data_IF_920076621187
#
_entry.id   IF_920076621187
#
_cell.length_a   1.000
_cell.length_b   1.000
_cell.length_c   1.000
_cell.angle_alpha   90.00
_cell.angle_beta   90.00
_cell.angle_gamma   90.00
#
_symmetry.space_group_name_H-M   'P 1'
#
loop_
_entity.id
_entity.type
_entity.pdbx_description
1 polymer ?
#
# COMPACT_ATOMS: atom_id res chain seq x y z
N UNK A 1 38.62 15.75 -21.31
CA UNK A 1 37.92 17.06 -20.48
C UNK A 1 37.06 16.88 -19.79
N UNK A 2 36.89 16.45 -18.79
CA UNK A 2 35.41 16.11 -17.64
C UNK A 2 34.42 17.19 -18.30
N UNK A 3 33.13 16.72 -18.89
CA UNK A 3 31.90 17.21 -18.88
C UNK A 3 31.15 17.66 -17.82
N UNK A 4 31.26 19.09 -17.48
CA UNK A 4 31.02 19.13 -16.03
C UNK A 4 29.64 19.65 -16.31
N UNK A 5 28.34 19.16 -15.32
CA UNK A 5 26.77 19.10 -15.74
C UNK A 5 26.82 20.72 -14.81
N UNK A 6 25.54 21.85 -15.57
CA UNK A 6 25.70 23.14 -14.68
C UNK A 6 24.23 23.03 -14.14
N UNK A 7 23.10 22.51 -13.92
CA UNK A 7 22.00 22.50 -13.60
C UNK A 7 21.45 23.73 -13.55
N UNK A 8 21.60 24.62 -14.73
CA UNK A 8 21.62 25.55 -15.14
C UNK A 8 20.59 26.12 -16.31
N UNK A 9 20.85 25.02 -17.46
CA UNK A 9 20.74 24.96 -18.42
C UNK A 9 20.69 23.59 -19.16
N UNK A 10 18.90 23.11 -19.30
CA UNK A 10 18.67 21.70 -19.14
C UNK A 10 18.62 20.99 -20.41
N UNK A 11 18.91 22.05 -21.69
CA UNK A 11 19.21 21.91 -22.87
C UNK A 11 20.55 21.62 -23.16
N UNK A 12 21.75 22.50 -22.50
CA UNK A 12 23.18 22.13 -22.79
C UNK A 12 23.69 21.15 -21.45
N UNK A 13 22.82 20.96 -20.54
CA UNK A 13 23.05 19.25 -20.26
C UNK A 13 22.23 18.15 -20.03
N UNK A 14 21.79 18.06 -21.39
CA UNK A 14 21.67 16.96 -22.08
C UNK A 14 22.05 17.17 -23.52
N UNK A 15 22.74 18.17 -24.08
CA UNK A 15 23.52 17.99 -25.05
C UNK A 15 24.95 16.85 -24.56
N UNK A 16 25.44 17.35 -23.33
CA UNK A 16 26.81 17.08 -22.68
C UNK A 16 26.46 15.48 -22.52
N UNK A 17 25.25 15.20 -21.92
CA UNK A 17 24.80 14.19 -21.61
C UNK A 17 25.11 12.91 -22.55
N UNK A 18 24.37 13.66 -23.59
CA UNK A 18 24.61 12.53 -25.34
C UNK A 18 25.81 12.69 -26.00
N UNK A 19 26.95 13.59 -25.69
CA UNK A 19 28.14 13.26 -26.18
C UNK A 19 29.12 12.88 -25.17
N UNK A 20 28.77 12.39 -23.82
CA UNK A 20 29.14 11.69 -22.60
C UNK A 20 29.70 10.11 -23.39
N UNK A 21 30.71 9.34 -22.99
CA UNK A 21 31.22 8.33 -23.21
C UNK A 21 30.43 7.32 -22.34
N UNK A 22 30.20 5.94 -22.55
CA UNK A 22 30.14 5.31 -21.53
C UNK A 22 30.66 5.30 -19.99
N UNK A 23 32.08 5.33 -20.25
CA UNK A 23 32.71 5.42 -19.23
C UNK A 23 32.48 6.54 -18.05
N UNK A 24 32.29 8.02 -18.39
CA UNK A 24 31.98 9.15 -18.11
C UNK A 24 30.47 8.86 -17.46
N UNK A 25 29.72 8.16 -18.39
CA UNK A 25 27.54 8.07 -18.11
C UNK A 25 28.30 6.98 -17.15
N UNK A 26 29.06 6.19 -16.60
CA UNK A 26 29.08 5.36 -15.48
C UNK A 26 29.53 5.73 -14.63
N UNK A 27 30.50 6.71 -14.31
CA UNK A 27 30.70 7.44 -13.41
C UNK A 27 30.06 8.60 -12.69
N UNK A 28 29.38 9.31 -13.57
CA UNK A 28 28.34 10.74 -13.91
C UNK A 28 27.21 10.40 -12.95
N UNK A 29 26.59 8.91 -13.92
CA UNK A 29 25.41 8.63 -13.29
C UNK A 29 25.05 8.69 -11.82
N UNK A 30 25.59 8.02 -11.17
CA UNK A 30 25.60 7.32 -10.26
C UNK A 30 25.66 8.46 -8.97
N UNK A 31 26.59 8.96 -9.82
CA UNK A 31 26.66 10.75 -8.70
C UNK A 31 25.73 11.75 -8.49
N UNK A 32 25.66 11.71 -9.59
CA UNK A 32 23.86 12.65 -9.75
C UNK A 32 22.93 12.37 -8.86
N UNK A 33 22.57 10.22 -8.88
CA UNK A 33 21.44 9.64 -8.96
C UNK A 33 21.56 9.96 -7.15
N UNK A 34 22.97 9.81 -6.47
CA UNK A 34 23.25 10.19 -5.07
C UNK A 34 22.52 11.49 -4.62
N UNK A 35 23.38 12.80 -5.20
CA UNK A 35 22.72 13.91 -5.04
C UNK A 35 21.48 14.37 -5.35
N UNK A 36 20.43 13.54 -6.05
CA UNK A 36 19.28 13.72 -5.83
C UNK A 36 18.50 13.08 -5.07
N UNK A 37 19.15 12.05 -4.71
CA UNK A 37 18.68 11.09 -3.45
C UNK A 37 18.92 12.13 -1.79
N UNK A 38 19.90 12.77 -1.53
CA UNK A 38 20.43 13.61 -0.78
C UNK A 38 19.89 14.88 -0.50
N UNK A 39 19.07 15.57 -1.40
CA UNK A 39 18.04 16.46 -1.90
C UNK A 39 16.95 16.33 -1.38
N UNK A 40 16.43 14.87 -2.12
CA UNK A 40 15.09 13.87 -1.42
C UNK A 40 15.00 13.45 -0.38
N UNK A 41 15.96 13.63 0.79
CA UNK A 41 16.17 12.65 2.07
C UNK A 41 15.83 13.90 2.83
N UNK A 42 16.33 15.13 2.43
CA UNK A 42 16.21 16.52 3.45
C UNK A 42 14.80 17.04 2.72
N UNK A 43 14.26 16.96 2.03
CA UNK A 43 13.01 17.30 1.40
C UNK A 43 11.65 16.50 2.64
N UNK A 44 12.08 14.72 2.83
CA UNK A 44 11.35 13.99 3.32
C UNK A 44 11.46 14.82 4.90
N UNK A 45 12.05 14.91 5.50
CA UNK A 45 12.28 15.46 6.73
C UNK A 45 12.18 16.70 6.88
N UNK A 46 12.06 17.89 6.24
CA UNK A 46 11.57 19.01 5.71
C UNK A 46 9.95 19.39 5.86
N UNK A 47 9.30 17.97 5.05
CA UNK A 47 7.95 17.83 5.39
C UNK A 47 7.55 17.09 6.22
N UNK A 48 7.97 16.00 7.55
CA UNK A 48 7.74 15.97 8.35
C UNK A 48 8.21 17.05 9.15
N UNK A 49 9.01 17.82 9.33
CA UNK A 49 9.14 19.38 10.47
C UNK A 49 8.12 20.20 10.14
N UNK A 50 7.17 20.50 9.15
CA UNK A 50 6.58 20.62 8.74
C UNK A 50 4.89 20.58 9.03
N UNK A 51 4.62 19.73 9.20
CA UNK A 51 3.57 18.63 10.10
C UNK A 51 3.69 18.75 11.33
N UNK A 52 4.68 18.60 11.91
CA UNK A 52 4.39 18.62 13.04
C UNK A 52 4.69 20.13 13.77
N UNK A 53 4.99 21.28 12.81
CA UNK A 53 4.97 22.56 13.06
C UNK A 53 3.08 23.10 13.57
N UNK A 54 2.74 22.47 11.95
CA UNK A 54 1.42 22.86 12.37
C UNK A 54 0.60 21.80 13.48
N UNK A 55 1.03 20.63 13.76
CA UNK A 55 0.07 19.96 14.54
C UNK A 55 0.16 20.91 16.12
N UNK A 56 1.85 21.43 16.18
CA UNK A 56 1.47 22.08 17.61
C UNK A 56 0.83 23.23 17.56
N UNK A 57 0.91 24.54 16.46
CA UNK A 57 0.33 25.50 15.94
C UNK A 57 -1.15 24.90 16.45
N UNK A 58 -1.67 23.99 15.71
CA UNK A 58 -3.05 23.77 16.15
C UNK A 58 -3.41 23.39 17.43
N UNK A 59 -2.84 22.44 18.73
CA UNK A 59 -2.67 22.27 19.63
C UNK A 59 -2.27 23.46 20.36
N UNK A 60 -1.50 24.48 20.11
CA UNK A 60 -1.09 25.45 21.35
C UNK A 60 -2.54 26.55 21.92
N UNK A 61 -3.15 26.62 21.04
CA UNK A 61 -4.34 27.61 20.95
C UNK A 61 -5.45 26.75 22.47
N UNK A 62 -5.15 25.85 23.02
CA UNK A 62 -5.87 24.84 23.37
C UNK A 62 -5.05 24.35 25.11
N UNK A 63 -6.06 24.21 25.85
CA UNK A 63 -5.55 23.80 27.31
C UNK A 63 -5.46 22.65 27.74
N UNK A 64 -3.85 22.24 28.46
CA UNK A 64 -3.50 21.16 28.37
C UNK A 64 -4.30 20.07 28.87
N UNK A 65 -5.37 20.12 29.75
CA UNK A 65 -6.38 19.68 30.56
C UNK A 65 -7.62 19.20 29.10
N UNK A 66 -7.73 17.88 28.89
CA UNK A 66 -8.88 17.34 27.72
C UNK A 66 -8.48 17.48 26.10
N UNK A 67 -7.55 17.45 26.17
CA UNK A 67 -7.43 17.32 24.36
C UNK A 67 -7.82 15.61 23.96
N UNK A 68 -9.21 15.15 23.37
CA UNK A 68 -9.74 14.27 23.50
C UNK A 68 -8.92 13.73 21.52
N UNK A 69 -8.70 12.73 21.67
CA UNK A 69 -7.95 12.14 20.44
C UNK A 69 -8.50 12.37 18.92
N UNK A 70 -9.81 12.57 19.13
CA UNK A 70 -10.84 13.35 17.36
C UNK A 70 -9.87 14.81 17.37
N UNK A 71 -9.17 15.38 18.14
CA UNK A 71 -8.55 16.72 18.30
C UNK A 71 -7.13 16.41 17.52
N UNK A 72 -6.55 15.23 18.22
CA UNK A 72 -5.24 15.22 17.73
C UNK A 72 -5.28 14.89 16.37
N UNK A 73 -6.38 13.71 16.19
CA UNK A 73 -6.52 13.01 14.71
C UNK A 73 -6.51 13.96 13.72
N UNK A 74 -7.23 15.00 14.24
CA UNK A 74 -7.36 16.01 13.61
C UNK A 74 -6.59 17.10 13.05
N UNK A 75 -5.64 17.48 14.15
CA UNK A 75 -4.11 17.94 13.87
C UNK A 75 -3.17 17.31 13.25
N UNK A 76 -3.39 15.86 13.17
CA UNK A 76 -2.57 15.23 11.95
C UNK A 76 -2.81 15.33 11.10
N UNK A 77 -4.11 15.13 10.56
CA UNK A 77 -4.61 15.47 9.46
C UNK A 77 -4.42 16.82 8.37
N UNK A 78 -4.64 17.51 9.24
CA UNK A 78 -4.15 18.82 9.19
C UNK A 78 -2.67 19.29 8.89
N UNK A 79 -1.72 18.86 9.62
CA UNK A 79 0.08 18.43 9.04
C UNK A 79 0.21 17.95 7.61
N UNK A 80 -0.59 16.78 7.78
CA UNK A 80 -0.67 15.81 6.19
C UNK A 80 -1.24 16.93 5.09
N UNK A 81 -2.57 17.21 5.24
CA UNK A 81 -2.47 17.89 4.47
C UNK A 81 -1.97 19.29 4.06
N UNK A 82 -1.30 19.95 4.65
CA UNK A 82 -0.44 21.00 4.93
C UNK A 82 0.72 20.46 4.14
N UNK A 83 1.55 19.38 4.33
CA UNK A 83 2.64 18.42 3.51
C UNK A 83 1.93 18.71 2.00
N UNK A 84 0.78 17.83 1.77
CA UNK A 84 0.12 17.44 0.39
C UNK A 84 0.70 19.03 0.05
N UNK A 85 -0.33 19.97 0.11
CA UNK A 85 -0.29 21.20 -0.47
C UNK A 85 1.12 21.72 -0.70
N UNK A 86 2.19 22.12 0.34
CA UNK A 86 3.74 22.73 0.27
C UNK A 86 4.20 22.13 -0.61
N UNK A 87 4.25 20.93 -1.00
CA UNK A 87 5.25 20.20 -1.30
C UNK A 87 4.53 19.40 -2.92
N UNK A 88 2.89 19.92 -3.01
CA UNK A 88 2.55 19.34 -4.28
C UNK A 88 2.86 17.63 -4.64
N UNK A 89 2.25 16.71 -3.38
CA UNK A 89 2.41 15.58 -3.18
C UNK A 89 1.18 15.06 -2.78
N UNK A 90 0.67 13.90 -3.17
CA UNK A 90 -0.65 13.48 -2.43
C UNK A 90 -0.38 13.42 -1.16
N UNK A 91 -1.72 13.00 -0.57
CA UNK A 91 -2.07 13.10 1.42
C UNK A 91 -1.09 12.03 1.47
N UNK A 92 -1.53 10.57 0.80
CA UNK A 92 -1.11 9.59 0.97
C UNK A 92 0.59 9.41 0.60
N UNK A 93 1.61 10.18 0.09
CA UNK A 93 2.92 10.08 -0.54
C UNK A 93 3.42 11.29 1.03
N UNK A 94 2.25 12.14 1.24
CA UNK A 94 2.55 13.05 2.91
C UNK A 94 2.76 12.26 4.21
N UNK A 95 1.93 11.16 4.06
CA UNK A 95 1.71 10.37 5.28
C UNK A 95 2.75 9.55 5.15
N UNK A 96 2.93 9.13 3.66
CA UNK A 96 4.57 8.16 4.05
C UNK A 96 5.66 8.65 4.40
N UNK A 97 5.90 9.92 3.92
CA UNK A 97 6.87 11.17 4.31
C UNK A 97 7.13 11.61 6.04
N UNK A 98 6.04 11.56 6.65
CA UNK A 98 5.67 12.02 8.10
C UNK A 98 6.63 10.20 8.76
N UNK A 99 5.55 9.31 8.29
CA UNK A 99 5.65 8.06 9.03
C UNK A 99 7.18 7.69 8.76
N UNK A 100 7.86 7.59 7.96
CA UNK A 100 9.21 7.38 7.24
C UNK A 100 10.40 8.31 8.41
N UNK A 101 9.83 9.86 8.64
CA UNK A 101 10.70 10.68 9.42
C UNK A 101 10.49 10.15 10.87
N UNK A 102 9.40 10.03 11.11
CA UNK A 102 9.25 9.56 12.57
C UNK A 102 10.16 8.18 12.84
N UNK A 103 9.86 6.81 12.25
CA UNK A 103 10.89 6.28 12.16
C UNK A 103 12.38 6.36 11.97
N UNK A 104 12.99 7.06 11.64
CA UNK A 104 14.23 7.77 11.08
C UNK A 104 14.72 8.55 12.45
N UNK A 105 13.73 8.92 12.92
CA UNK A 105 14.49 9.76 14.77
C UNK A 105 14.65 8.71 15.31
N UNK A 106 14.36 7.74 15.64
CA UNK A 106 14.66 6.20 16.23
C UNK A 106 16.15 5.45 15.52
N UNK A 107 16.26 5.78 14.47
CA UNK A 107 17.33 5.23 13.56
C UNK A 107 18.30 5.96 12.88
N UNK A 108 19.71 6.17 13.90
CA UNK A 108 20.41 7.32 13.36
C UNK A 108 21.55 6.72 12.36
N UNK A 109 21.38 5.27 12.14
CA UNK A 109 22.69 4.62 10.84
C UNK A 109 22.17 4.95 10.07
N UNK A 110 20.54 4.73 9.33
CA UNK A 110 19.58 4.31 8.56
C UNK A 110 19.62 5.55 8.39
N UNK A 111 19.29 6.68 8.88
CA UNK A 111 18.77 8.23 8.67
C UNK A 111 20.19 8.77 8.32
N UNK A 112 21.56 8.38 8.69
CA UNK A 112 22.98 8.55 8.20
C UNK A 112 23.14 8.27 6.77
N UNK A 113 22.78 7.10 6.38
CA UNK A 113 23.20 6.40 4.93
C UNK A 113 21.87 6.75 4.11
N UNK A 114 20.74 7.48 4.47
CA UNK A 114 19.46 8.15 3.67
C UNK A 114 20.16 9.38 3.29
N UNK A 115 20.63 10.06 4.23
CA UNK A 115 20.94 11.37 4.29
C UNK A 115 22.34 11.94 2.83
N UNK A 116 23.10 10.27 3.55
CA UNK A 116 24.27 11.03 2.48
C UNK A 116 23.71 10.32 1.06
N UNK A 117 22.51 10.31 0.76
CA UNK A 117 21.77 9.29 -0.84
C UNK A 117 22.23 8.08 -1.09
N UNK A 118 22.64 7.24 -0.02
CA UNK A 118 23.22 5.86 -0.41
C UNK A 118 21.92 5.49 -0.61
N UNK A 119 20.85 5.12 0.47
CA UNK A 119 19.04 4.78 -0.19
C UNK A 119 18.20 5.86 -1.13
N UNK A 120 17.85 4.84 -1.37
CA UNK A 120 16.66 5.47 -2.19
C UNK A 120 15.34 5.80 -0.90
N UNK A 121 14.26 6.80 -1.00
CA UNK A 121 13.17 7.06 -0.19
C UNK A 121 12.47 5.63 0.19
N UNK A 122 12.35 4.67 -0.87
CA UNK A 122 11.35 3.58 -0.78
C UNK A 122 12.40 2.31 0.16
N UNK A 123 13.62 2.30 -0.16
CA UNK A 123 14.62 1.83 0.61
C UNK A 123 14.77 1.61 1.89
N UNK A 124 14.66 3.28 1.93
CA UNK A 124 14.68 3.87 3.43
C UNK A 124 13.72 3.30 4.39
N UNK A 125 12.53 3.38 3.42
CA UNK A 125 11.71 3.35 4.00
C UNK A 125 11.58 1.32 4.49
N UNK A 126 12.05 0.91 3.57
CA UNK A 126 11.60 -1.13 3.79
C UNK A 126 12.79 -1.20 5.27
N UNK A 127 13.88 -0.55 4.66
CA UNK A 127 15.22 -0.71 6.00
C UNK A 127 14.10 -0.53 7.38
N UNK A 128 13.75 0.60 7.83
CA UNK A 128 13.30 1.97 8.75
C UNK A 128 12.16 0.68 9.59
N UNK A 129 11.26 0.13 8.50
CA UNK A 129 10.12 -0.58 8.90
C UNK A 129 10.58 -2.30 9.31
N UNK A 130 11.83 -2.47 8.97
CA UNK A 130 12.11 -3.67 9.27
C UNK A 130 12.76 -3.82 10.72
N UNK A 131 13.73 -2.37 10.88
CA UNK A 131 14.51 -2.26 11.73
C UNK A 131 13.51 -1.82 12.88
N UNK A 132 12.77 -1.00 13.08
CA UNK A 132 11.24 -0.80 14.12
C UNK A 132 11.12 -2.32 14.60
N UNK A 133 10.28 -3.30 13.59
CA UNK A 133 10.09 -4.58 13.99
C UNK A 133 10.87 -5.30 14.77
N UNK A 134 12.53 -5.18 14.59
CA UNK A 134 13.47 -5.62 15.63
C UNK A 134 13.87 -4.77 16.45
N UNK A 135 13.39 -3.59 16.79
CA UNK A 135 13.84 -2.96 18.75
C UNK A 135 12.26 -3.24 19.33
N UNK A 136 11.20 -3.01 18.43
CA UNK A 136 9.67 -3.24 19.67
C UNK A 136 10.32 -4.71 20.38
N UNK A 137 11.14 -5.94 19.72
CA UNK A 137 11.67 -6.87 20.52
C UNK A 137 12.26 -7.22 21.79
N UNK A 138 13.17 -6.42 21.23
CA UNK A 138 14.60 -6.26 22.52
C UNK A 138 13.62 -5.42 23.60
N UNK A 139 12.54 -4.92 24.14
CA UNK A 139 11.73 -4.47 24.88
C UNK A 139 11.05 -4.99 25.94
N UNK A 140 10.58 -6.77 25.29
CA UNK A 140 9.67 -7.17 26.14
C UNK A 140 10.19 -8.71 26.68
N UNK A 141 11.52 -8.31 26.50
CA UNK A 141 12.24 -9.72 27.27
C UNK A 141 13.10 -8.94 28.65
N UNK A 142 12.50 -9.78 29.96
CA UNK A 142 13.30 -9.53 30.88
C UNK A 142 14.87 -10.18 30.68
N UNK A 143 15.50 -10.17 29.59
CA UNK A 143 16.58 -10.58 29.40
C UNK A 143 17.93 -10.25 30.47
N UNK A 144 17.80 -11.53 31.09
CA UNK A 144 19.31 -11.41 31.89
C UNK A 144 20.47 -10.97 31.09
N UNK A 145 21.07 -10.15 31.91
CA UNK A 145 22.47 -9.33 31.02
C UNK A 145 23.49 -10.65 31.08
N UNK A 146 23.47 -11.17 30.02
CA UNK A 146 24.21 -12.14 29.60
C UNK A 146 25.71 -11.98 28.44
N UNK A 147 26.08 -10.42 29.19
CA UNK A 147 27.08 -9.65 29.10
C UNK A 147 28.29 -10.15 27.73
N UNK A 148 27.62 -10.40 26.87
CA UNK A 148 28.01 -10.14 25.25
C UNK A 148 27.66 -9.12 24.38
N UNK A 149 28.46 -8.03 25.05
CA UNK A 149 27.91 -6.87 24.40
C UNK A 149 29.14 -6.46 23.09
N UNK A 150 28.97 -7.91 22.04
CA UNK A 150 29.16 -8.26 20.52
C UNK A 150 28.49 -8.74 19.89
N UNK A 151 26.99 -8.40 20.01
CA UNK A 151 26.08 -8.70 19.26
C UNK A 151 25.70 -7.57 18.19
N UNK A 152 25.68 -7.37 16.64
CA UNK A 152 25.15 -6.41 15.82
C UNK A 152 23.80 -5.95 15.96
N UNK A 153 23.30 -4.69 16.39
CA UNK A 153 22.07 -4.02 16.51
C UNK A 153 21.37 -4.80 15.24
N UNK A 154 20.04 -5.10 15.17
CA UNK A 154 19.43 -5.05 14.43
C UNK A 154 19.12 -4.06 12.95
N UNK A 155 19.40 -2.70 13.43
CA UNK A 155 19.76 -1.73 12.79
C UNK A 155 21.04 -1.81 11.91
N UNK A 156 22.18 -2.38 12.19
CA UNK A 156 22.99 -2.64 11.54
C UNK A 156 23.43 -4.00 10.56
N UNK A 157 22.44 -4.89 11.41
CA UNK A 157 21.80 -6.11 10.66
C UNK A 157 21.43 -5.35 9.08
N UNK A 158 20.24 -4.92 9.18
CA UNK A 158 19.72 -4.09 8.36
C UNK A 158 20.37 -3.58 7.37
N UNK A 159 21.34 -2.46 7.73
CA UNK A 159 22.11 -1.94 6.83
C UNK A 159 23.37 -2.83 6.17
N UNK A 160 23.75 -3.75 6.76
CA UNK A 160 24.42 -4.89 6.05
C UNK A 160 23.67 -5.36 4.51
N UNK A 161 22.43 -6.02 5.07
CA UNK A 161 21.76 -6.19 3.68
C UNK A 161 21.05 -5.16 2.99
N UNK A 162 21.39 -3.96 3.79
CA UNK A 162 20.90 -2.88 2.55
C UNK A 162 22.12 -2.45 1.47
N UNK A 163 22.96 -2.51 1.93
CA UNK A 163 24.11 -2.08 0.93
C UNK A 163 24.70 -2.65 0.50
N UNK A 164 23.73 -4.41 0.31
CA UNK A 164 23.95 -5.79 -0.70
C UNK A 164 23.00 -4.65 -2.31
N UNK A 165 24.16 -5.19 -3.66
CA UNK A 165 23.34 -5.50 -4.42
C UNK A 165 22.02 -5.97 -4.67
N UNK A 166 20.89 -5.81 -4.51
CA UNK A 166 19.70 -6.41 -4.00
C UNK A 166 18.16 -5.31 -4.61
N UNK A 167 16.91 -6.49 -5.35
CA UNK A 167 16.18 -5.40 -5.43
C UNK A 167 15.37 -5.41 -4.10
N UNK A 168 14.60 -4.24 -4.20
CA UNK A 168 13.67 -3.82 -2.98
C UNK A 168 12.67 -5.16 -2.29
N UNK A 169 12.59 -6.20 -3.21
CA UNK A 169 11.27 -7.15 -2.78
C UNK A 169 12.06 -8.23 -2.28
N UNK A 170 13.29 -8.34 -3.15
CA UNK A 170 14.91 -9.28 -2.50
C UNK A 170 15.08 -9.07 -0.73
N UNK A 171 14.88 -7.16 -0.97
CA UNK A 171 15.93 -6.73 0.13
C UNK A 171 14.76 -7.07 1.39
N UNK A 172 13.27 -6.84 1.41
CA UNK A 172 12.61 -7.40 2.02
C UNK A 172 12.42 -8.78 2.88
N UNK A 173 12.31 -9.58 2.16
CA UNK A 173 12.74 -10.61 2.44
C UNK A 173 13.43 -11.59 3.06
N UNK A 174 14.55 -11.18 2.45
CA UNK A 174 16.03 -11.07 3.64
C UNK A 174 15.37 -10.51 4.68
N UNK A 175 15.39 -9.55 5.19
CA UNK A 175 15.52 -8.92 6.46
C UNK A 175 14.25 -9.42 7.21
N UNK A 176 13.32 -9.97 6.34
CA UNK A 176 12.08 -10.51 7.27
C UNK A 176 12.54 -11.98 7.63
N UNK A 177 13.56 -12.90 6.67
CA UNK A 177 14.38 -14.28 7.19
C UNK A 177 15.25 -13.51 8.46
N UNK A 178 15.62 -12.67 8.38
CA UNK A 178 16.90 -12.46 9.10
C UNK A 178 16.12 -11.82 10.50
N UNK A 179 15.03 -11.33 11.01
CA UNK A 179 14.38 -11.02 11.94
C UNK A 179 13.89 -12.25 12.56
N UNK A 180 13.20 -13.42 11.77
CA UNK A 180 12.62 -14.81 12.21
C UNK A 180 13.61 -15.13 13.00
N UNK A 181 15.30 -15.42 12.19
CA UNK A 181 15.82 -15.94 12.49
C UNK A 181 16.51 -15.68 14.07
N UNK A 182 16.36 -14.04 13.85
CA UNK A 182 16.86 -13.96 15.45
C UNK A 182 16.08 -13.64 16.47
N UNK A 183 14.83 -13.42 16.06
CA UNK A 183 13.50 -13.08 16.99
C UNK A 183 12.16 -13.92 16.58
N UNK A 184 12.16 -15.42 17.21
CA UNK A 184 11.14 -16.41 16.46
C UNK A 184 9.75 -15.90 17.15
N UNK A 185 10.22 -15.52 18.73
CA UNK A 185 9.09 -15.15 19.55
C UNK A 185 8.14 -14.16 19.11
N UNK A 186 8.74 -12.93 18.16
CA UNK A 186 8.30 -11.83 18.07
C UNK A 186 7.09 -12.27 16.88
N UNK A 187 7.59 -13.26 16.02
CA UNK A 187 7.19 -13.70 14.58
C UNK A 187 5.65 -14.10 15.14
N UNK A 188 5.87 -14.95 16.19
CA UNK A 188 4.76 -15.75 16.80
C UNK A 188 3.58 -14.61 17.43
N UNK A 189 4.30 -13.76 18.16
CA UNK A 189 3.30 -12.40 18.62
C UNK A 189 2.61 -12.01 17.64
N UNK A 190 3.19 -11.40 16.47
CA UNK A 190 2.76 -10.78 15.49
C UNK A 190 2.03 -11.45 14.95
N UNK A 191 2.04 -12.94 14.89
CA UNK A 191 0.86 -13.63 14.24
C UNK A 191 -0.44 -13.69 15.41
N UNK A 192 -0.57 -13.88 16.45
CA UNK A 192 -1.02 -13.94 17.29
C UNK A 192 -2.34 -12.53 17.66
N UNK A 193 -1.54 -11.47 16.96
CA UNK A 193 -1.96 -10.36 17.19
C UNK A 193 -2.50 -10.27 15.81
N UNK A 194 -2.13 -10.19 14.61
CA UNK A 194 -2.72 -11.06 12.97
C UNK A 194 -3.58 -11.72 13.41
N UNK A 195 -4.14 -13.16 13.90
CA UNK A 195 -4.94 -13.79 14.33
C UNK A 195 -6.49 -13.25 14.48
N UNK A 196 -6.46 -12.06 15.51
CA UNK A 196 -7.66 -12.10 16.10
C UNK A 196 -7.41 -10.69 15.35
N UNK A 197 -6.45 -9.92 14.06
CA UNK A 197 -7.15 -9.52 12.34
C UNK A 197 -7.86 -10.20 11.36
N UNK A 198 -7.43 -11.80 11.67
CA UNK A 198 -7.95 -12.16 10.39
C UNK A 198 -9.06 -12.81 10.50
N UNK A 199 -9.69 -12.49 11.46
CA UNK A 199 -11.08 -13.07 11.78
C UNK A 199 -12.61 -11.61 10.71
N UNK A 200 -11.66 -10.68 10.37
CA UNK A 200 -13.12 -9.57 10.48
C UNK A 200 -12.74 -9.09 8.55
N UNK A 201 -13.96 -8.75 7.99
CA UNK A 201 -14.00 -8.05 6.21
C UNK A 201 -14.83 -6.83 7.11
N UNK A 202 -13.97 -5.88 7.13
CA UNK A 202 -14.97 -4.13 7.21
C UNK A 202 -15.61 -4.04 5.59
N UNK A 203 -16.47 -3.41 5.77
CA UNK A 203 -17.36 -3.23 4.57
C UNK A 203 -17.97 -1.81 5.08
N UNK A 204 -17.53 -0.65 4.71
CA UNK A 204 -17.37 0.63 5.15
C UNK A 204 -18.17 1.79 4.06
N UNK A 205 -19.34 1.87 3.94
CA UNK A 205 -20.11 3.32 3.43
C UNK A 205 -19.60 4.02 2.89
N UNK A 206 -18.67 4.73 1.73
CA UNK A 206 -18.53 5.95 1.15
C UNK A 206 -19.20 6.79 0.19
N UNK A 207 -18.27 7.77 -0.02
CA UNK A 207 -19.20 9.17 -0.69
C UNK A 207 -19.75 8.21 -1.83
N UNK A 208 -20.57 9.10 -2.54
CA UNK A 208 -21.23 8.88 -3.48
C UNK A 208 -21.84 7.30 -4.16
N UNK A 209 -22.06 7.00 -2.93
CA UNK A 209 -22.32 5.53 -2.76
C UNK A 209 -21.91 4.06 -3.40
N UNK A 210 -20.36 4.99 -2.67
CA UNK A 210 -19.76 3.51 -3.07
C UNK A 210 -19.42 2.49 -1.41
N UNK A 211 -18.12 2.24 -1.31
CA UNK A 211 -17.95 0.92 -0.29
C UNK A 211 -16.39 0.70 -0.37
N UNK A 212 -15.96 1.04 0.69
CA UNK A 212 -14.59 0.55 1.34
C UNK A 212 -14.77 -1.05 1.41
N UNK A 213 -13.58 -2.24 0.68
CA UNK A 213 -13.94 -3.35 1.90
C UNK A 213 -12.21 -3.64 2.04
N UNK A 214 -12.30 -3.69 3.86
CA UNK A 214 -10.96 -3.77 4.40
C UNK A 214 -11.00 -5.05 5.18
N UNK A 215 -9.62 -5.91 4.40
CA UNK A 215 -10.08 -7.26 5.15
C UNK A 215 -8.24 -7.48 5.46
N UNK A 216 -7.98 -7.97 6.39
CA UNK A 216 -6.88 -8.96 6.52
C UNK A 216 -6.59 -10.23 6.46
N UNK A 217 -6.51 -10.71 5.34
CA UNK A 217 -6.42 -12.63 5.24
C UNK A 217 -5.36 -13.51 5.29
N UNK A 218 -5.05 -14.35 5.45
CA UNK A 218 -4.01 -15.38 5.15
C UNK A 218 -3.16 -14.86 3.97
N UNK A 219 -1.93 -15.40 4.01
CA UNK A 219 -1.07 -14.43 2.46
C UNK A 219 -1.64 -15.42 1.31
N UNK A 220 -1.85 -16.41 1.31
CA UNK A 220 -2.27 -17.68 0.43
C UNK A 220 -3.64 -17.14 0.07
N UNK A 221 -4.69 -17.08 1.17
CA UNK A 221 -5.86 -16.29 0.36
C UNK A 221 -5.80 -14.87 -0.22
N UNK A 222 -4.66 -14.12 -0.20
CA UNK A 222 -4.53 -12.74 -0.92
C UNK A 222 -3.95 -12.72 -2.11
N UNK A 223 -3.08 -13.89 -2.32
CA UNK A 223 -2.17 -14.36 -3.42
C UNK A 223 -3.19 -15.14 -4.48
N UNK A 224 -4.35 -15.95 -3.75
CA UNK A 224 -5.50 -16.51 -4.92
C UNK A 224 -6.12 -16.14 -5.24
N UNK A 225 -6.74 -14.91 -4.40
CA UNK A 225 -7.36 -14.07 -5.07
C UNK A 225 -6.78 -13.15 -6.03
N UNK A 226 -5.62 -12.32 -5.57
CA UNK A 226 -5.17 -11.17 -6.53
C UNK A 226 -4.43 -12.37 -8.25
N UNK A 227 -4.18 -13.76 -8.09
CA UNK A 227 -3.81 -14.18 -9.25
C UNK A 227 -5.52 -14.24 -9.91
N UNK A 228 -6.41 -14.82 -9.31
CA UNK A 228 -7.73 -15.11 -9.94
C UNK A 228 -8.36 -13.78 -10.70
N UNK A 229 -8.26 -12.52 -10.16
CA UNK A 229 -8.37 -11.30 -10.58
C UNK A 229 -7.38 -10.87 -11.60
N UNK A 230 -5.90 -10.72 -11.57
CA UNK A 230 -5.46 -10.50 -12.96
C UNK A 230 -5.60 -11.63 -14.24
N UNK A 231 -5.66 -12.90 -13.77
CA UNK A 231 -6.12 -14.02 -14.82
C UNK A 231 -7.32 -13.51 -15.41
N UNK A 232 -8.42 -13.42 -14.53
CA UNK A 232 -9.71 -12.74 -15.86
C UNK A 232 -9.41 -11.07 -16.32
N UNK A 233 -8.81 -10.74 -15.93
CA UNK A 233 -8.09 -9.04 -16.88
C UNK A 233 -6.94 -9.45 -17.80
N UNK A 234 -6.41 -10.40 -17.67
CA UNK A 234 -5.82 -11.01 -18.74
C UNK A 234 -6.46 -11.59 -19.61
N UNK A 235 -7.46 -12.50 -19.40
CA UNK A 235 -8.53 -13.13 -20.08
C UNK A 235 -9.43 -12.59 -20.84
N UNK A 236 -9.93 -11.62 -20.03
CA UNK A 236 -10.66 -10.81 -20.91
C UNK A 236 -10.73 -9.27 -21.42
N UNK A 237 -9.72 -8.58 -21.21
CA UNK A 237 -9.24 -7.36 -21.52
C UNK A 237 -7.80 -6.99 -22.50
N UNK A 238 -8.40 -6.68 -23.37
CA UNK A 238 -6.84 -6.20 -24.21
C UNK A 238 -5.93 -4.89 -23.30
N UNK A 239 -4.57 -4.80 -24.06
CA UNK A 239 -3.45 -3.45 -23.96
C UNK A 239 -4.33 -2.10 -24.02
N UNK A 240 -5.92 -1.80 -25.21
CA UNK A 240 -6.11 -0.75 -25.60
C UNK A 240 -7.37 -0.39 -24.59
N UNK A 241 -8.02 -1.56 -23.82
CA UNK A 241 -8.65 -1.11 -22.95
C UNK A 241 -8.76 0.73 -22.46
N UNK A 242 -9.62 1.46 -22.16
CA UNK A 242 -8.97 2.91 -22.13
C UNK A 242 -9.43 2.92 -20.32
N UNK A 243 -9.73 1.72 -19.75
CA UNK A 243 -9.96 1.79 -17.79
C UNK A 243 -8.75 1.60 -17.59
N UNK A 244 -8.90 2.32 -16.12
CA UNK A 244 -7.47 2.21 -15.04
C UNK A 244 -7.32 0.30 -14.76
N UNK A 245 -6.28 -0.31 -14.07
CA UNK A 245 -6.49 -1.35 -13.87
C UNK A 245 -6.80 -1.29 -12.91
N UNK A 246 -6.95 -0.31 -11.61
CA UNK A 246 -7.72 -0.80 -10.62
C UNK A 246 -9.10 -0.87 -10.77
N UNK A 247 -9.88 -0.08 -11.87
CA UNK A 247 -11.47 -0.40 -11.96
C UNK A 247 -11.39 -1.96 -12.80
N UNK A 248 -10.48 -2.38 -13.52
CA UNK A 248 -10.48 -3.29 -13.85
C UNK A 248 -10.66 -4.61 -13.09
N UNK A 249 -9.91 -4.61 -11.69
CA UNK A 249 -10.00 -5.41 -10.86
C UNK A 249 -11.59 -5.44 -9.93
N UNK A 250 -11.53 -3.73 -9.75
CA UNK A 250 -12.92 -4.10 -8.93
C UNK A 250 -13.83 -4.63 -10.18
N UNK A 251 -14.31 -4.44 -11.17
CA UNK A 251 -15.12 -5.19 -12.02
C UNK A 251 -14.92 -6.98 -11.89
N UNK A 252 -13.45 -7.36 -11.98
CA UNK A 252 -13.62 -8.86 -12.36
C UNK A 252 -13.53 -9.34 -10.56
N UNK A 253 -13.66 -8.93 -9.71
CA UNK A 253 -14.21 -8.77 -8.46
C UNK A 253 -15.33 -8.88 -8.13
N UNK A 254 -16.38 -7.86 -8.53
CA UNK A 254 -17.47 -8.33 -8.63
C UNK A 254 -17.98 -9.48 -9.38
N UNK A 255 -17.64 -9.77 -10.57
CA UNK A 255 -17.70 -11.06 -11.08
C UNK A 255 -17.26 -12.18 -10.74
N UNK A 256 -16.09 -12.58 -10.06
CA UNK A 256 -15.57 -13.57 -9.14
C UNK A 256 -16.69 -13.89 -7.82
N UNK A 257 -17.10 -12.91 -7.27
CA UNK A 257 -18.03 -12.35 -6.08
C UNK A 257 -19.79 -12.93 -6.90
N UNK A 258 -19.96 -12.68 -8.11
CA UNK A 258 -21.21 -13.48 -8.02
C UNK A 258 -22.17 -11.98 -8.24
N UNK A 259 -21.79 -11.13 -8.12
CA UNK A 259 -22.32 -9.81 -8.01
C UNK A 259 -23.43 -10.28 -9.42
N UNK A 260 -24.92 -9.36 -9.30
CA UNK A 260 -25.49 -9.37 -10.43
C UNK A 260 -24.86 -8.45 -11.60
N UNK A 261 -24.71 -8.93 -12.90
CA UNK A 261 -24.80 -7.85 -14.14
C UNK A 261 -22.55 -7.27 -13.90
N UNK A 262 -22.02 -7.73 -12.67
CA UNK A 262 -20.50 -7.57 -12.83
C UNK A 262 -19.97 -8.33 -14.11
N UNK A 263 -19.78 -7.64 -15.16
CA UNK A 263 -19.11 -8.72 -16.04
C UNK A 263 -17.88 -7.93 -16.44
N UNK A 264 -16.92 -8.63 -16.79
CA UNK A 264 -15.36 -7.73 -16.85
C UNK A 264 -15.38 -8.57 -18.78
N UNK A 265 -16.14 -7.31 -19.66
CA UNK A 265 -15.90 -7.49 -20.86
C UNK A 265 -15.05 -6.04 -21.56
N UNK A 266 -14.41 -6.68 -22.45
CA UNK A 266 -13.17 -5.45 -22.98
C UNK A 266 -14.18 -4.25 -23.57
N UNK A 267 -13.50 -2.85 -23.34
CA UNK A 267 -14.30 -1.86 -23.43
C UNK A 267 -13.19 -1.20 -24.58
N UNK A 268 -12.42 -1.80 -25.19
CA UNK A 268 -11.43 -0.99 -25.90
C UNK A 268 -11.98 -0.26 -27.39
N UNK A 269 -13.44 -0.61 -27.69
CA UNK A 269 -14.41 0.05 -28.96
C UNK A 269 -13.91 -0.67 -30.29
N UNK A 270 -12.91 -1.66 -30.18
CA UNK A 270 -12.75 -2.56 -31.40
C UNK A 270 -13.20 -3.35 -32.32
N UNK A 271 -13.74 -3.26 -32.86
CA UNK A 271 -15.14 -4.31 -33.41
C UNK A 271 -14.09 -5.65 -33.92
N UNK A 272 -12.94 -5.86 -34.16
CA UNK A 272 -12.14 -6.99 -34.88
C UNK A 272 -11.28 -7.40 -32.88
N UNK A 273 -11.39 -6.51 -32.00
CA UNK A 273 -10.94 -7.21 -30.64
C UNK A 273 -11.10 -8.77 -29.81
N UNK A 274 -9.83 -9.30 -29.88
CA UNK A 274 -9.89 -10.81 -29.85
C UNK A 274 -10.67 -11.23 -28.27
N UNK A 275 -10.55 -9.97 -27.49
CA UNK A 275 -10.95 -10.38 -26.43
C UNK A 275 -12.60 -9.95 -25.96
N UNK A 276 -13.12 -9.18 -26.97
CA UNK A 276 -14.44 -8.69 -27.09
C UNK A 276 -15.65 -10.61 -27.44
N UNK A 277 -16.07 -11.14 -26.54
CA UNK A 277 -16.01 -12.40 -26.02
C UNK A 277 -17.44 -12.50 -27.40
N UNK A 278 -17.09 -13.61 -28.50
CA UNK A 278 -18.02 -13.70 -29.26
C UNK A 278 -19.44 -13.65 -29.12
N UNK A 279 -20.33 -12.79 -28.81
CA UNK A 279 -21.52 -12.82 -28.58
C UNK A 279 -22.77 -12.10 -29.29
N UNK A 280 -23.10 -12.20 -30.21
CA UNK A 280 -23.84 -11.19 -31.28
C UNK A 280 -25.20 -10.98 -30.76
N UNK A 281 -25.10 -9.70 -31.42
CA UNK A 281 -26.67 -8.95 -31.72
C UNK A 281 -27.11 -8.73 -30.21
N UNK A 282 -27.49 -7.76 -29.29
CA UNK A 282 -28.61 -7.32 -29.17
C UNK A 282 -28.79 -5.28 -29.64
N UNK A 283 -29.38 -5.49 -30.95
CA UNK A 283 -29.95 -4.20 -31.22
C UNK A 283 -30.69 -4.44 -30.61
N UNK A 284 -30.60 -3.20 -29.48
CA UNK A 284 -32.10 -2.54 -28.33
C UNK A 284 -31.39 -1.24 -28.05
N UNK A 285 -32.10 -0.23 -29.40
CA UNK A 285 -31.93 0.94 -29.03
C UNK A 285 -32.10 1.88 -28.07
N UNK A 286 -31.32 2.37 -27.12
CA UNK A 286 -31.68 3.83 -27.33
C UNK A 286 -31.02 4.91 -28.09
N UNK A 287 -31.53 6.48 -28.24
CA UNK A 287 -30.59 6.71 -29.55
C UNK A 287 -29.55 8.05 -29.20
N UNK A 288 -28.79 8.20 -29.83
CA UNK A 288 -27.60 9.20 -29.33
C UNK A 288 -28.76 10.47 -29.77
N UNK A 289 -27.07 11.62 -29.80
CA UNK A 289 -25.76 12.12 -29.27
C UNK A 289 -25.69 13.62 -28.42
N UNK A 290 -24.50 13.78 -28.53
CA UNK A 290 -23.84 14.84 -27.89
C UNK A 290 -23.75 14.68 -26.43
N UNK A 291 -22.77 14.99 -25.69
CA UNK A 291 -21.75 16.30 -25.91
C UNK A 291 -20.73 15.77 -26.06
N UNK A 292 -19.60 15.96 -26.98
CA UNK A 292 -18.04 16.13 -27.22
C UNK A 292 -17.50 17.61 -27.15
N UNK A 293 -18.23 18.64 -26.48
CA UNK A 293 -17.99 19.79 -25.84
C UNK A 293 -18.44 20.55 -24.59
N UNK A 294 -17.40 19.71 -23.44
CA UNK A 294 -17.93 20.11 -22.31
C UNK A 294 -16.71 20.05 -21.45
N UNK A 295 -15.72 20.07 -21.77
CA UNK A 295 -14.36 19.73 -21.15
C UNK A 295 -13.94 21.38 -20.90
N UNK A 296 -14.82 22.26 -20.96
CA UNK A 296 -14.14 23.62 -20.70
C UNK A 296 -14.82 24.54 -19.77
N UNK A 297 -16.12 24.27 -19.40
CA UNK A 297 -16.98 24.58 -18.52
C UNK A 297 -17.08 24.67 -16.99
N UNK A 298 -15.84 23.42 -16.44
CA UNK A 298 -15.57 23.16 -15.30
C UNK A 298 -14.87 24.01 -14.26
N UNK A 299 -14.65 25.40 -15.03
CA UNK A 299 -13.65 26.60 -14.32
C UNK A 299 -14.44 27.62 -13.85
N UNK A 300 -15.64 27.05 -14.03
CA UNK A 300 -16.67 28.39 -13.26
C UNK A 300 -18.17 27.65 -12.73
N UNK A 301 -17.69 26.82 -11.97
CA UNK A 301 -18.53 25.51 -10.81
C UNK A 301 -17.86 25.83 -9.83
N UNK A 302 -17.49 26.67 -9.09
CA UNK A 302 -16.31 27.05 -7.87
C UNK A 302 -17.64 27.63 -7.07
N UNK A 303 -18.25 27.18 -6.01
CA UNK A 303 -18.93 27.89 -5.23
C UNK A 303 -18.23 29.28 -4.39
N UNK A 304 -18.37 30.11 -4.60
CA UNK A 304 -17.45 31.28 -3.60
C UNK A 304 -17.51 30.80 -1.98
N UNK A 305 -16.81 31.14 -0.93
CA UNK A 305 -16.52 30.83 0.46
C UNK A 305 -18.35 31.56 0.85
N UNK A 306 -19.50 30.56 1.14
CA UNK A 306 -20.36 31.62 1.69
C UNK A 306 -20.00 31.73 3.23
N UNK A 307 -20.15 32.65 4.06
CA UNK A 307 -20.15 32.99 5.06
C UNK A 307 -21.26 32.11 6.08
N UNK A 308 -20.72 31.90 7.61
CA UNK A 308 -21.36 31.49 8.66
C UNK A 308 -23.10 32.40 8.41
N UNK A 309 -23.95 31.03 8.77
CA UNK A 309 -25.23 31.28 9.74
C UNK A 309 -25.79 29.69 9.56
N UNK A 310 -26.48 29.15 10.73
CA UNK A 310 -26.77 27.82 11.15
C UNK A 310 -28.48 28.29 11.13
N UNK A 311 -29.21 27.40 10.38
CA UNK A 311 -29.91 27.27 11.08
C UNK A 311 -30.72 25.73 11.88
N UNK A 312 -31.44 25.68 13.17
CA UNK A 312 -32.35 24.81 13.81
C UNK A 312 -32.82 23.21 13.20
N UNK A 313 -32.83 22.25 13.98
CA UNK A 313 -32.82 20.90 13.96
C UNK A 313 -34.49 20.68 13.55
N UNK A 314 -35.35 20.71 12.58
CA UNK A 314 -36.44 19.82 12.70
C UNK A 314 -36.86 18.78 12.70
N UNK A 315 -37.41 17.91 14.23
CA UNK A 315 -37.67 16.17 14.34
C UNK A 315 -38.15 16.03 12.94
N UNK A 316 -37.96 14.74 13.07
CA UNK A 316 -38.93 13.96 11.88
C UNK A 316 -39.01 11.98 12.64
N UNK A 317 -39.89 11.67 12.64
CA UNK A 317 -40.76 10.61 13.64
C UNK A 317 -39.97 8.99 13.17
N UNK A 318 -40.14 8.12 14.25
CA UNK A 318 -39.65 6.89 14.37
C UNK A 318 -39.56 5.78 13.13
N UNK A 319 -38.82 5.26 12.22
CA UNK A 319 -38.99 3.93 11.36
C UNK A 319 -38.95 2.68 12.68
N UNK A 320 -39.73 1.93 12.31
CA UNK A 320 -39.98 0.41 12.46
C UNK A 320 -38.99 -0.14 12.57
N UNK A 321 -38.62 -0.74 13.38
CA UNK A 321 -37.85 -1.79 13.44
C UNK A 321 -37.86 -2.60 13.10
N UNK A 322 -37.09 -3.62 11.69
CA UNK A 322 -37.40 -4.92 11.15
C UNK A 322 -36.90 -5.64 12.32
N UNK A 323 -38.01 -7.08 12.16
CA UNK A 323 -38.16 -7.99 13.19
C UNK A 323 -36.56 -8.95 12.74
N UNK A 324 -35.53 -8.76 13.81
CA UNK A 324 -34.69 -9.95 13.86
C UNK A 324 -34.92 -10.84 14.03
N UNK A 325 -34.78 -12.24 13.11
CA UNK A 325 -35.21 -13.31 13.70
C UNK A 325 -34.38 -14.00 15.06
N UNK A 326 -35.15 -14.81 16.00
CA UNK A 326 -34.24 -15.26 16.70
C UNK A 326 -32.65 -16.24 16.93
N UNK A 327 -31.98 -15.75 17.41
CA UNK A 327 -30.70 -16.84 17.14
C UNK A 327 -30.68 -18.30 17.81
N UNK A 328 -32.14 -18.25 17.86
CA UNK A 328 -32.09 -20.43 18.75
C UNK A 328 -33.09 -20.71 17.54
N UNK A 329 -32.98 -20.52 16.42
CA UNK A 329 -33.63 -21.57 15.59
C UNK A 329 -32.92 -22.53 14.67
N UNK A 330 -32.87 -24.05 15.03
CA UNK A 330 -31.64 -24.96 14.36
C UNK A 330 -32.07 -24.60 12.91
N UNK A 331 -30.92 -24.66 12.32
CA UNK A 331 -31.46 -24.83 10.62
C UNK A 331 -31.46 -26.34 10.06
N UNK A 332 -32.65 -25.94 9.07
CA UNK A 332 -33.03 -27.71 8.79
C UNK A 332 -32.12 -28.05 8.27
N UNK A 333 -32.07 -29.20 7.47
CA UNK A 333 -31.03 -29.65 6.60
C UNK A 333 -31.92 -30.26 5.04
N UNK A 334 -32.11 -29.09 4.35
CA UNK A 334 -32.65 -29.53 3.32
C UNK A 334 -32.49 -28.09 2.06
N UNK A 335 -31.00 -27.59 1.81
CA UNK A 335 -30.81 -26.83 0.46
C UNK A 335 -29.49 -27.25 0.09
N UNK A 336 -29.07 -28.29 -0.99
CA UNK A 336 -28.09 -29.06 -1.35
C UNK A 336 -27.20 -27.76 -2.17
N UNK A 337 -25.58 -27.52 -1.48
CA UNK A 337 -24.83 -26.73 -1.87
C UNK A 337 -25.46 -26.48 -3.71
N UNK A 338 -25.07 -25.96 -4.41
CA UNK A 338 -24.82 -25.79 -5.92
C UNK A 338 -23.39 -25.95 -6.10
N UNK A 339 -22.89 -26.88 -6.40
CA UNK A 339 -21.44 -26.89 -6.54
C UNK A 339 -20.87 -26.09 -7.58
N UNK A 340 -20.00 -24.90 -6.78
CA UNK A 340 -19.03 -24.25 -7.07
C UNK A 340 -17.99 -24.75 -8.28
N UNK A 341 -17.69 -24.67 -9.69
CA UNK A 341 -17.22 -25.65 -9.88
C UNK A 341 -16.83 -24.88 -11.68
N UNK A 342 -16.11 -24.12 -11.57
CA UNK A 342 -14.77 -23.66 -12.73
C UNK A 342 -13.15 -24.07 -12.31
N UNK A 343 -12.75 -25.04 -12.59
CA UNK A 343 -11.54 -24.99 -12.26
C UNK A 343 -10.47 -24.60 -13.13
N UNK A 344 -10.66 -23.66 -13.58
CA UNK A 344 -9.82 -22.44 -14.61
C UNK A 344 -8.09 -23.23 -13.85
N UNK A 345 -7.26 -24.02 -15.02
CA UNK A 345 -5.81 -24.45 -14.53
C UNK A 345 -4.61 -22.84 -14.85
N UNK A 346 -4.63 -22.82 -13.77
CA UNK A 346 -3.89 -21.62 -13.23
C UNK A 346 -1.83 -21.72 -13.75
N UNK A 347 -1.49 -21.37 -14.72
CA UNK A 347 0.16 -21.38 -15.30
C UNK A 347 0.71 -20.25 -14.04
N UNK A 348 1.17 -20.39 -13.60
CA UNK A 348 2.57 -19.97 -12.74
C UNK A 348 2.01 -19.72 -11.44
N UNK A 349 2.24 -20.78 -10.83
CA UNK A 349 1.75 -20.69 -9.21
C UNK A 349 3.53 -20.21 -8.46
N UNK A 350 2.83 -19.73 -7.34
CA UNK A 350 4.21 -19.13 -6.44
C UNK A 350 4.71 -20.07 -5.73
N UNK A 351 6.01 -20.32 -5.90
CA UNK A 351 7.16 -21.08 -5.07
C UNK A 351 7.10 -20.85 -3.90
N UNK A 352 6.66 -22.27 -3.04
CA UNK A 352 7.06 -22.88 -1.64
C UNK A 352 7.89 -22.98 -1.55
N UNK A 353 8.79 -22.36 -0.43
CA UNK A 353 9.98 -22.41 0.40
C UNK A 353 10.16 -22.84 1.61
N UNK A 354 10.79 -23.75 2.32
CA UNK A 354 10.61 -24.13 3.10
C UNK A 354 11.96 -24.03 4.50
N UNK A 355 11.92 -22.86 5.38
CA UNK A 355 12.74 -22.82 6.23
C UNK A 355 12.65 -23.57 7.41
N UNK A 356 14.17 -24.35 8.03
CA UNK A 356 13.79 -24.44 9.06
C UNK A 356 14.06 -23.80 10.55
N UNK A 357 13.21 -23.38 11.21
CA UNK A 357 13.61 -22.60 12.74
C UNK A 357 14.98 -23.14 13.15
N UNK A 358 15.36 -22.33 14.17
CA UNK A 358 16.35 -23.03 15.37
C UNK A 358 15.69 -24.22 16.16
N UNK A 359 14.19 -24.16 16.49
CA UNK A 359 13.99 -25.22 17.43
C UNK A 359 13.34 -26.12 16.07
N UNK A 360 13.87 -26.56 15.52
CA UNK A 360 13.18 -27.56 14.02
C UNK A 360 12.08 -27.19 13.58
N UNK A 361 11.58 -26.55 13.26
CA UNK A 361 10.06 -26.58 12.83
C UNK A 361 10.06 -26.22 11.87
N UNK A 362 9.29 -26.84 10.83
CA UNK A 362 9.28 -26.18 9.26
C UNK A 362 8.11 -24.72 9.37
N UNK A 363 9.18 -24.24 8.67
CA UNK A 363 8.24 -22.86 8.77
C UNK A 363 8.10 -22.87 6.80
N UNK A 364 6.80 -23.09 6.47
CA UNK A 364 6.69 -22.53 5.05
C UNK A 364 6.47 -21.33 4.71
N UNK A 365 6.94 -21.07 3.65
CA UNK A 365 6.72 -19.99 2.84
C UNK A 365 6.39 -19.57 1.34
N UNK A 366 5.50 -18.71 1.14
CA UNK A 366 5.15 -18.19 -0.09
C UNK A 366 6.30 -17.15 -0.74
N UNK A 367 6.53 -17.34 -1.84
CA UNK A 367 7.74 -16.52 -2.37
C UNK A 367 6.95 -14.65 -2.26
N UNK A 368 7.26 -13.82 -1.84
CA UNK A 368 6.99 -12.74 -1.97
C UNK A 368 6.48 -11.94 -0.81
N UNK A 369 5.18 -13.13 -0.37
CA UNK A 369 4.28 -12.90 0.87
C UNK A 369 4.56 -13.55 2.52
N UNK A 370 5.79 -14.07 2.38
CA UNK A 370 6.47 -14.25 4.19
C UNK A 370 5.66 -15.30 4.42
N UNK A 371 5.82 -15.94 5.45
CA UNK A 371 5.44 -17.21 6.03
C UNK A 371 3.82 -17.81 6.27
N UNK A 372 3.55 -19.26 5.88
CA UNK A 372 2.24 -19.62 5.68
C UNK A 372 2.00 -20.49 6.54
N UNK A 373 0.23 -20.92 6.60
CA UNK A 373 -0.23 -21.64 7.62
C UNK A 373 0.60 -23.20 7.14
N UNK A 374 1.25 -23.79 8.24
CA UNK A 374 1.71 -25.37 7.61
C UNK A 374 1.23 -26.31 7.25
N UNK A 375 -0.28 -26.33 7.84
CA UNK A 375 -1.60 -27.17 7.37
C UNK A 375 -1.84 -26.64 6.11
N UNK A 376 -1.95 -25.41 5.97
CA UNK A 376 -2.46 -25.50 4.44
C UNK A 376 -0.82 -25.66 3.35
N UNK A 377 0.05 -25.26 3.86
CA UNK A 377 1.18 -26.13 3.15
C UNK A 377 1.66 -27.39 2.79
N UNK A 378 0.72 -28.64 3.53
CA UNK A 378 0.73 -29.64 3.09
C UNK A 378 -0.22 -29.87 1.83
N UNK A 379 -0.99 -28.94 1.63
CA UNK A 379 -2.73 -28.89 0.89
C UNK A 379 -1.82 -28.20 -0.92
N UNK A 380 -1.13 -27.42 -0.91
CA UNK A 380 -0.01 -26.66 -2.42
C UNK A 380 0.53 -27.64 -2.62
#
# INVERSE_FOLDING_TARGET
MSTTLTFTDPEADAAAITAMTRDELTETGPDLLRESRKYEARTVLAAAALAERVFHEHLADRPETGVWGSVVEHAERLGRAEVSLQFKVSRSKAGSWIALADLLEKLPLIRAAYLNGELSTNRASIMARAAQRGEDTETDTDSVDTGDESGMSFEEIVLDYGSRATTDPVLSQQLDAALISMNPDSVIEDRDTLTDLVGHVTITADVAGHSSLDAVVPAHYGVFLATQINALVDERTCRKDPRRVGSLRVIALGEITGVPGAHLDCECGQDDCPKRGGGTDSNGSAETPADAEDAAAWDDLLPEPADADAPEVEFVEPVVEPEIPDPMNEPTPDEVPVAFGRALVVPGAPVLTVLTDPDGVLVPRLQGYGPIDPDYATTL
#
